data_IF_367166809710
#
_entry.id   IF_367166809710
#
_cell.length_a   1.000
_cell.length_b   1.000
_cell.length_c   1.000
_cell.angle_alpha   90.00
_cell.angle_beta   90.00
_cell.angle_gamma   90.00
#
_symmetry.space_group_name_H-M   'P 1'
#
loop_
_entity.id
_entity.type
_entity.pdbx_description
1 polymer ?
#
# COMPACT_ATOMS: atom_id res chain seq x y z
N UNK A 1 6.35 23.27 9.57
CA UNK A 1 5.53 21.91 9.25
C UNK A 1 4.48 21.54 10.02
N UNK A 2 2.84 21.54 9.71
CA UNK A 2 1.54 21.07 10.84
C UNK A 2 1.93 19.86 11.01
N UNK A 3 1.92 19.69 12.06
CA UNK A 3 1.88 18.33 12.58
C UNK A 3 0.61 17.13 12.07
N UNK A 4 -0.48 17.71 11.74
CA UNK A 4 -1.71 16.91 10.91
C UNK A 4 -1.17 16.31 9.87
N UNK A 5 -0.20 16.79 8.72
CA UNK A 5 0.25 16.27 7.39
C UNK A 5 0.90 14.81 7.92
N UNK A 6 1.81 15.35 9.09
CA UNK A 6 2.43 14.10 9.89
C UNK A 6 1.99 12.59 10.09
N UNK A 7 1.05 13.20 11.15
CA UNK A 7 0.13 12.09 11.80
C UNK A 7 -0.95 11.44 10.89
N UNK A 8 -1.66 12.29 9.93
CA UNK A 8 -2.68 11.29 9.44
C UNK A 8 -2.24 10.93 7.83
N UNK A 9 -0.96 10.80 7.24
CA UNK A 9 -0.02 9.95 6.62
C UNK A 9 0.32 8.81 7.34
N UNK A 10 0.89 8.81 8.59
CA UNK A 10 0.95 7.52 9.43
C UNK A 10 0.10 6.82 9.48
N UNK A 11 -1.06 7.32 9.97
CA UNK A 11 -2.00 6.49 10.21
C UNK A 11 -2.67 5.80 9.12
N UNK A 12 -2.78 6.85 8.13
CA UNK A 12 -2.53 6.01 6.30
C UNK A 12 -2.10 4.90 6.10
N UNK A 13 -0.99 5.43 6.34
CA UNK A 13 0.38 4.05 6.19
C UNK A 13 -0.12 2.58 7.02
N UNK A 14 -0.22 2.66 8.14
CA UNK A 14 -0.66 1.93 9.04
C UNK A 14 -1.60 1.29 8.55
N UNK A 15 -3.15 1.57 8.50
CA UNK A 15 -3.96 1.29 8.19
C UNK A 15 -4.11 0.93 6.65
N UNK A 16 -3.28 1.34 5.83
CA UNK A 16 -3.12 0.75 4.72
C UNK A 16 -2.03 -1.00 4.93
N UNK A 17 -1.19 -0.46 5.67
CA UNK A 17 -0.62 -2.37 5.97
C UNK A 17 -1.60 -2.94 6.97
N UNK A 18 -2.07 -2.52 7.44
CA UNK A 18 -3.49 -3.55 8.73
C UNK A 18 -4.42 -3.97 7.16
N UNK A 19 -4.96 -3.55 6.44
CA UNK A 19 -5.95 -3.69 5.45
C UNK A 19 -5.35 -4.53 4.50
N UNK A 20 -4.28 -4.09 4.37
CA UNK A 20 -3.11 -5.31 3.23
C UNK A 20 -3.08 -6.81 3.71
N UNK A 21 -2.74 -6.93 5.31
CA UNK A 21 -2.30 -7.70 5.73
C UNK A 21 -4.02 -8.81 5.78
N UNK A 22 -4.68 -8.51 6.68
CA UNK A 22 -5.94 -8.87 6.54
C UNK A 22 -6.60 -9.52 5.10
N UNK A 23 -6.45 -9.38 4.41
CA UNK A 23 -6.75 -9.49 2.91
C UNK A 23 -5.66 -10.73 2.27
N UNK A 24 -4.93 -10.35 2.46
CA UNK A 24 -3.49 -11.61 2.45
C UNK A 24 -3.34 -12.87 3.49
N UNK A 25 -3.64 -12.29 4.74
CA UNK A 25 -4.28 -13.48 5.91
C UNK A 25 -5.12 -14.10 5.63
N UNK A 26 -6.78 -13.36 5.20
CA UNK A 26 -7.96 -14.21 4.91
C UNK A 26 -7.85 -15.11 4.14
N UNK A 27 -6.91 -14.79 2.97
CA UNK A 27 -6.81 -15.92 1.48
C UNK A 27 -5.42 -16.44 1.91
N UNK A 28 -4.75 -16.68 2.94
CA UNK A 28 -3.91 -17.61 3.23
C UNK A 28 -4.82 -19.06 3.59
N UNK A 29 -6.03 -19.82 3.77
CA UNK A 29 -6.29 -20.98 4.42
C UNK A 29 -6.36 -21.41 2.87
N UNK A 30 -7.03 -20.39 1.41
CA UNK A 30 -7.42 -20.97 0.57
C UNK A 30 -5.94 -21.39 -0.30
N UNK A 31 -5.04 -20.29 -0.37
CA UNK A 31 -3.81 -20.14 -0.85
C UNK A 31 -2.62 -21.31 -0.47
N UNK A 32 -2.84 -21.89 0.52
CA UNK A 32 -2.26 -22.93 1.30
C UNK A 32 -2.64 -24.56 1.06
N UNK A 33 -3.78 -24.43 -0.01
CA UNK A 33 -4.61 -25.51 -0.65
C UNK A 33 -3.69 -25.41 -2.11
N UNK A 34 -3.30 -24.76 -2.20
CA UNK A 34 -2.39 -24.94 -3.80
C UNK A 34 -0.99 -25.18 -3.86
N UNK A 35 -0.69 -25.75 -5.10
CA UNK A 35 0.50 -26.30 -5.26
C UNK A 35 1.78 -25.11 -4.87
N UNK A 36 2.85 -25.22 -4.53
CA UNK A 36 3.78 -24.23 -4.04
C UNK A 36 4.51 -23.93 -5.00
N UNK A 37 4.33 -23.96 -6.11
CA UNK A 37 4.48 -22.97 -7.73
C UNK A 37 3.43 -22.60 -7.72
N UNK A 38 2.17 -22.27 -7.51
CA UNK A 38 1.33 -21.04 -7.41
C UNK A 38 1.48 -20.18 -6.29
N UNK A 39 2.07 -20.56 -4.78
CA UNK A 39 1.88 -19.95 -3.85
C UNK A 39 3.35 -18.98 -4.08
N UNK A 40 4.17 -19.06 -4.54
CA UNK A 40 5.01 -18.48 -4.82
C UNK A 40 4.90 -17.41 -5.39
N UNK A 41 4.06 -17.34 -6.85
CA UNK A 41 4.01 -15.92 -7.72
C UNK A 41 2.61 -15.23 -7.02
N UNK A 42 1.78 -16.15 -5.98
CA UNK A 42 1.41 -15.09 -5.40
C UNK A 42 1.40 -14.48 -4.52
N UNK A 43 2.47 -14.89 -3.79
CA UNK A 43 3.19 -14.10 -2.72
C UNK A 43 4.19 -13.17 -2.74
N UNK A 44 4.87 -13.20 -4.01
CA UNK A 44 5.53 -12.32 -4.82
C UNK A 44 4.71 -11.15 -5.07
N UNK A 45 3.42 -11.72 -5.98
CA UNK A 45 2.76 -10.42 -6.71
C UNK A 45 2.08 -9.62 -5.51
N UNK A 46 1.52 -10.13 -4.33
CA UNK A 46 1.22 -9.97 -3.78
C UNK A 46 2.11 -9.10 -2.40
N UNK A 47 3.06 -9.01 -2.27
CA UNK A 47 4.14 -8.55 -1.84
C UNK A 47 4.56 -7.62 -2.87
N UNK A 48 4.62 -6.94 -4.21
CA UNK A 48 5.06 -5.91 -4.76
C UNK A 48 3.42 -5.14 -4.62
N UNK A 49 2.43 -5.51 -5.25
CA UNK A 49 0.73 -5.03 -5.51
C UNK A 49 0.77 -3.61 -4.53
N UNK A 50 1.41 -3.66 -3.06
CA UNK A 50 0.76 -3.08 -1.95
C UNK A 50 1.86 -1.92 -1.50
N UNK A 51 2.46 -1.76 -2.81
CA UNK A 51 3.73 -0.34 -2.90
C UNK A 51 2.97 0.55 -3.63
N UNK A 52 1.96 0.18 -4.87
CA UNK A 52 1.31 1.21 -5.96
C UNK A 52 0.41 1.94 -5.08
N UNK A 53 -0.34 1.32 -3.82
CA UNK A 53 -0.82 2.84 -3.20
C UNK A 53 -0.42 3.43 -2.13
N UNK A 54 0.76 3.13 -1.78
CA UNK A 54 1.83 3.66 -0.72
C UNK A 54 2.31 4.77 -1.55
N UNK A 55 3.36 4.58 -2.98
CA UNK A 55 3.66 5.74 -3.90
C UNK A 55 2.60 7.26 -3.24
N UNK A 56 1.57 7.37 -3.69
CA UNK A 56 0.92 8.53 -4.11
C UNK A 56 0.42 8.96 -2.53
N UNK A 57 0.50 8.25 -1.32
CA UNK A 57 0.35 8.59 -0.13
C UNK A 57 1.21 9.29 0.22
N UNK A 58 2.28 8.84 -0.18
CA UNK A 58 4.12 8.96 0.04
C UNK A 58 4.21 10.72 -0.39
N UNK A 59 4.15 10.83 -1.48
CA UNK A 59 3.86 12.11 -1.93
C UNK A 59 2.91 13.24 -1.65
N UNK A 60 1.62 12.44 -1.21
CA UNK A 60 0.78 13.48 -0.52
C UNK A 60 0.96 13.87 1.08
N UNK A 61 1.81 12.92 1.50
CA UNK A 61 2.49 13.62 2.95
C UNK A 61 3.74 14.46 2.21
N UNK A 62 4.47 14.56 1.46
CA UNK A 62 5.68 15.33 1.57
C UNK A 62 5.06 16.96 1.02
N UNK A 63 4.38 16.60 -0.27
CA UNK A 63 4.01 17.67 -0.92
C UNK A 63 3.06 18.37 -0.71
N UNK A 64 1.69 17.62 0.02
CA UNK A 64 0.26 18.00 0.47
C UNK A 64 -0.88 17.84 -1.16
N UNK A 65 0.36 17.68 -2.02
CA UNK A 65 -0.54 17.55 -3.43
C UNK A 65 -0.70 16.10 -3.90
N UNK A 66 -2.19 15.96 -4.32
CA UNK A 66 -2.31 14.19 -5.29
C UNK A 66 -1.77 13.91 -6.12
N UNK A 67 -1.49 15.05 -7.18
CA UNK A 67 -1.56 15.66 -8.46
C UNK A 67 -0.72 16.10 -8.82
N UNK A 68 0.45 15.69 -10.00
CA UNK A 68 1.31 16.87 -10.33
C UNK A 68 0.45 17.79 -10.82
N UNK A 69 0.82 19.06 -10.47
CA UNK A 69 0.19 20.01 -11.40
C UNK A 69 1.51 20.61 -12.40
N UNK A 70 0.74 20.65 -13.89
CA UNK A 70 1.61 20.97 -14.71
C UNK A 70 1.75 22.21 -15.03
N UNK A 71 3.31 22.45 -15.48
CA UNK A 71 3.95 23.51 -15.49
C UNK A 71 2.94 24.95 -15.66
N UNK A 72 2.49 25.48 -14.97
CA UNK A 72 1.66 26.91 -15.49
C UNK A 72 2.56 27.78 -16.61
N UNK A 73 2.69 27.65 -18.04
CA UNK A 73 3.23 28.70 -18.80
C UNK A 73 1.91 29.83 -19.04
#
# INVERSE_FOLDING_TARGET
>A
MTAFRKLGGMFAIILLIIVWAVIVASAAPLVGRWPILLQLPFYLVTGIIWIAPLKPLLRWMETGRWRVEPPRG
#
